data_IF_364658740051
#
_entry.id   IF_364658740051
#
_cell.length_a   1.000
_cell.length_b   1.000
_cell.length_c   1.000
_cell.angle_alpha   90.00
_cell.angle_beta   90.00
_cell.angle_gamma   90.00
#
_symmetry.space_group_name_H-M   'P 1'
#
loop_
_entity.id
_entity.type
_entity.pdbx_description
1 polymer ?
#
# COMPACT_ATOMS: atom_id res chain seq x y z
N UNK A 1 10.82 14.01 -8.94
CA UNK A 1 11.72 13.75 -8.04
C UNK A 1 11.63 13.28 -6.51
N UNK A 2 11.50 12.01 -6.33
CA UNK A 2 10.73 11.19 -5.42
C UNK A 2 11.73 11.95 -3.90
N UNK A 3 11.27 10.79 -2.67
CA UNK A 3 12.44 11.20 -1.72
C UNK A 3 13.76 10.48 -1.83
N UNK A 4 14.49 11.09 -3.12
CA UNK A 4 15.61 10.10 -3.26
C UNK A 4 16.43 11.23 -2.35
N UNK A 5 16.95 12.58 -2.38
CA UNK A 5 17.58 13.54 -1.99
C UNK A 5 17.44 13.22 -0.47
N UNK A 6 16.31 12.97 0.15
CA UNK A 6 16.61 12.65 1.83
C UNK A 6 16.76 11.66 2.12
N UNK A 7 16.79 10.42 1.44
CA UNK A 7 17.19 9.22 1.20
C UNK A 7 18.92 9.01 1.19
N UNK A 8 19.38 9.83 0.19
CA UNK A 8 20.72 10.06 0.50
C UNK A 8 21.74 10.81 0.69
N UNK A 9 21.02 11.80 0.76
CA UNK A 9 21.79 13.08 1.02
C UNK A 9 21.52 14.27 2.75
N UNK A 10 19.89 14.16 2.80
CA UNK A 10 19.33 14.90 4.06
C UNK A 10 19.00 14.38 5.34
N UNK A 11 18.88 13.04 4.60
CA UNK A 11 18.24 12.32 5.93
C UNK A 11 18.30 11.00 6.18
N UNK A 12 19.54 9.80 5.98
CA UNK A 12 19.76 8.71 5.57
C UNK A 12 18.58 8.18 6.48
N UNK A 13 19.41 8.03 7.75
CA UNK A 13 18.48 7.61 9.14
C UNK A 13 16.95 7.52 9.02
N UNK A 14 16.42 8.76 8.53
CA UNK A 14 15.01 9.10 9.05
C UNK A 14 13.94 8.86 7.99
N UNK A 15 14.44 7.93 6.66
CA UNK A 15 13.87 7.63 5.98
C UNK A 15 13.83 6.21 5.17
N UNK A 16 12.55 5.99 5.20
CA UNK A 16 12.85 4.15 4.83
C UNK A 16 13.46 3.76 3.63
N UNK A 17 13.93 2.68 3.46
CA UNK A 17 14.58 2.77 2.17
C UNK A 17 13.39 1.98 1.14
N UNK A 18 13.20 1.68 -0.08
CA UNK A 18 12.77 1.24 -0.76
C UNK A 18 12.95 -0.48 -0.70
N UNK A 19 12.23 -1.60 -0.70
CA UNK A 19 12.27 -2.76 -0.97
C UNK A 19 12.74 -3.66 0.29
N UNK A 20 12.86 -2.69 1.51
CA UNK A 20 12.98 -2.97 2.82
C UNK A 20 11.80 -3.60 3.52
N UNK A 21 11.85 -4.74 4.75
CA UNK A 21 10.39 -5.24 4.86
C UNK A 21 10.50 -4.00 6.35
N UNK A 22 9.50 -3.61 6.80
CA UNK A 22 9.11 -2.52 7.43
C UNK A 22 9.60 -2.77 8.89
N UNK A 23 10.26 -2.02 9.47
CA UNK A 23 11.19 -2.11 10.56
C UNK A 23 10.46 -2.15 11.89
N UNK A 24 9.11 -1.41 11.97
CA UNK A 24 8.41 -1.53 13.60
C UNK A 24 7.06 -2.63 13.15
N UNK A 25 6.85 -3.12 14.35
CA UNK A 25 5.58 -4.14 14.58
C UNK A 25 4.21 -3.37 13.68
N UNK A 26 3.38 -3.96 13.12
CA UNK A 26 2.12 -3.43 12.62
C UNK A 26 0.86 -2.89 13.30
N UNK A 27 1.07 -3.62 14.90
CA UNK A 27 0.75 -3.29 16.27
C UNK A 27 0.91 -1.80 16.79
N UNK A 28 2.34 -1.45 16.71
CA UNK A 28 2.85 -0.11 17.54
C UNK A 28 1.78 0.87 17.06
N UNK A 29 1.38 1.53 18.36
CA UNK A 29 0.45 2.99 18.33
C UNK A 29 -1.02 2.60 17.84
N UNK A 30 -1.55 1.31 17.84
CA UNK A 30 -2.90 0.61 17.71
C UNK A 30 -3.21 0.52 18.88
N UNK A 31 -3.90 0.88 20.29
CA UNK A 31 -4.29 0.50 21.48
C UNK A 31 -5.45 -0.57 21.07
N UNK A 32 -6.13 -0.90 20.39
CA UNK A 32 -7.16 -1.71 19.99
C UNK A 32 -7.01 -3.21 19.09
N UNK A 33 -5.84 -2.49 18.34
CA UNK A 33 -4.88 -3.54 17.35
C UNK A 33 -5.74 -2.84 15.77
N UNK A 34 -5.49 -3.33 14.56
CA UNK A 34 -5.44 -2.76 13.17
C UNK A 34 -6.51 -3.92 12.78
N UNK A 35 -7.80 -2.83 11.63
CA UNK A 35 -8.48 -3.80 11.43
C UNK A 35 -7.71 -4.42 9.97
N UNK A 36 -8.07 -5.90 10.12
CA UNK A 36 -7.09 -6.35 8.52
C UNK A 36 -8.24 -6.37 7.47
N UNK A 37 -7.61 -6.68 6.45
CA UNK A 37 -7.70 -6.19 4.89
C UNK A 37 -8.61 -8.01 4.21
N UNK A 38 -10.03 -7.67 3.75
CA UNK A 38 -10.54 -9.09 3.68
C UNK A 38 -10.49 -8.96 2.00
N UNK A 39 -9.93 -9.98 1.84
CA UNK A 39 -9.92 -10.74 0.38
C UNK A 39 -11.47 -10.91 -0.10
N UNK A 40 -12.20 -10.10 -1.31
CA UNK A 40 -13.82 -10.57 -1.49
C UNK A 40 -13.39 -11.83 -2.39
N UNK A 41 -12.93 -11.17 -3.58
CA UNK A 41 -12.28 -12.57 -4.64
C UNK A 41 -11.53 -13.53 -4.26
N UNK A 42 -12.50 -14.76 -4.11
CA UNK A 42 -11.60 -16.47 -3.99
C UNK A 42 -10.18 -16.62 -4.70
N UNK A 43 -9.60 -17.59 -4.37
CA UNK A 43 -8.54 -17.65 -5.35
C UNK A 43 -8.77 -18.66 -6.72
N UNK A 44 -10.06 -19.55 -6.23
CA UNK A 44 -10.31 -20.38 -7.72
C UNK A 44 -11.26 -19.43 -8.83
N UNK A 45 -11.95 -18.26 -8.20
CA UNK A 45 -11.95 -17.40 -9.45
C UNK A 45 -11.14 -16.60 -9.45
N UNK A 46 -10.07 -16.13 -9.01
CA UNK A 46 -9.19 -15.58 -9.87
C UNK A 46 -8.21 -16.26 -11.00
N UNK A 47 -8.03 -17.57 -10.58
CA UNK A 47 -7.72 -18.74 -11.54
C UNK A 47 -7.89 -18.23 -12.75
N UNK A 48 -9.93 -18.90 -12.42
CA UNK A 48 -10.85 -19.02 -13.33
C UNK A 48 -10.61 -17.77 -14.46
N UNK A 49 -10.62 -16.79 -13.81
CA UNK A 49 -10.79 -15.44 -14.69
C UNK A 49 -8.95 -15.38 -15.13
N UNK A 50 -8.38 -16.22 -15.07
CA UNK A 50 -6.82 -15.73 -15.89
C UNK A 50 -6.33 -14.56 -15.41
N UNK A 51 -5.96 -14.45 -13.99
CA UNK A 51 -5.72 -13.20 -13.58
C UNK A 51 -3.77 -13.18 -13.65
N UNK A 52 -3.45 -12.45 -14.32
CA UNK A 52 -2.01 -12.40 -14.22
C UNK A 52 -1.63 -12.06 -12.47
N UNK A 53 -0.12 -12.82 -12.24
CA UNK A 53 -0.05 -12.64 -10.55
C UNK A 53 0.10 -11.03 -10.17
N UNK A 54 0.66 -10.06 -11.17
CA UNK A 54 0.58 -9.13 -10.67
C UNK A 54 -0.89 -8.04 -10.24
N UNK A 55 -2.27 -8.49 -10.85
CA UNK A 55 -3.48 -8.06 -10.28
C UNK A 55 -3.86 -9.01 -9.33
N UNK A 56 -3.81 -10.08 -8.77
CA UNK A 56 -3.84 -10.91 -7.67
C UNK A 56 -4.22 -9.82 -5.97
N UNK A 57 -4.60 -9.10 -6.45
CA UNK A 57 -4.60 -8.09 -5.37
C UNK A 57 -6.05 -7.88 -4.65
N UNK A 58 -6.24 -7.12 -3.57
CA UNK A 58 -7.54 -7.13 -2.93
C UNK A 58 -8.81 -6.34 -3.66
N UNK A 59 -8.09 -5.64 -4.59
CA UNK A 59 -9.18 -5.01 -5.87
C UNK A 59 -9.44 -5.79 -6.72
N UNK A 60 -9.31 -6.86 -7.02
CA UNK A 60 -9.24 -8.30 -7.90
C UNK A 60 -10.70 -8.22 -7.96
N UNK A 61 -11.64 -8.61 -7.55
CA UNK A 61 -12.71 -8.84 -7.66
C UNK A 61 -13.60 -7.64 -8.30
N UNK A 62 -13.35 -6.51 -8.78
CA UNK A 62 -13.51 -5.53 -9.57
C UNK A 62 -12.86 -5.60 -10.64
N UNK A 63 -11.64 -6.07 -10.79
CA UNK A 63 -11.00 -6.51 -12.12
C UNK A 63 -11.82 -7.61 -12.93
N UNK A 64 -12.06 -8.66 -12.13
CA UNK A 64 -13.56 -9.54 -12.69
C UNK A 64 -14.32 -8.96 -13.24
N UNK A 65 -15.27 -8.21 -12.58
CA UNK A 65 -16.46 -7.44 -12.93
C UNK A 65 -16.13 -6.80 -14.11
N UNK A 66 -14.85 -6.05 -14.17
CA UNK A 66 -14.74 -5.01 -15.38
C UNK A 66 -14.48 -5.72 -16.70
N UNK A 67 -13.94 -7.25 -16.90
CA UNK A 67 -13.56 -8.14 -17.37
C UNK A 67 -14.94 -8.76 -18.21
N UNK A 68 -16.02 -9.41 -17.46
CA UNK A 68 -16.49 -9.73 -17.50
C UNK A 68 -17.88 -8.69 -18.00
N UNK A 69 -17.97 -7.44 -18.01
CA UNK A 69 -18.88 -6.46 -19.01
C UNK A 69 -17.85 -6.36 -20.13
N UNK A 70 -16.75 -6.43 -20.48
CA UNK A 70 -16.05 -6.16 -21.56
C UNK A 70 -16.25 -7.42 -21.96
N UNK A 71 -16.31 -8.72 -21.90
CA UNK A 71 -16.41 -9.84 -22.50
C UNK A 71 -18.22 -10.06 -23.63
N UNK A 72 -19.15 -9.13 -22.43
CA UNK A 72 -20.22 -9.23 -23.20
C UNK A 72 -21.21 -7.95 -24.11
N UNK A 73 -20.09 -7.25 -23.80
CA UNK A 73 -20.67 -6.15 -24.80
C UNK A 73 -19.85 -5.89 -25.55
N UNK A 74 -18.78 -6.66 -26.09
CA UNK A 74 -17.75 -6.64 -27.31
C UNK A 74 -18.91 -6.47 -28.60
N UNK A 75 -17.81 -5.88 -29.36
CA UNK A 75 -16.69 -4.84 -29.62
C UNK A 75 -16.89 -3.37 -28.43
N UNK A 76 -18.19 -2.97 -27.87
CA UNK A 76 -18.59 -1.66 -27.41
C UNK A 76 -18.04 -1.14 -26.06
N UNK A 77 -16.69 -1.25 -25.83
CA UNK A 77 -16.18 -1.57 -24.78
C UNK A 77 -16.46 -0.37 -23.56
N UNK A 78 -16.73 0.50 -24.58
CA UNK A 78 -16.51 1.74 -24.08
C UNK A 78 -17.94 2.40 -22.95
N UNK A 79 -19.12 1.39 -22.93
CA UNK A 79 -19.95 1.21 -22.28
C UNK A 79 -19.54 0.91 -20.88
N UNK A 80 -18.56 -0.08 -20.33
CA UNK A 80 -17.94 -0.80 -19.44
C UNK A 80 -17.01 0.31 -18.54
N UNK A 81 -17.27 1.99 -18.19
CA UNK A 81 -16.68 3.02 -18.24
C UNK A 81 -16.73 2.70 -16.60
N UNK A 82 -18.10 2.62 -16.16
CA UNK A 82 -18.20 2.64 -14.50
C UNK A 82 -17.74 1.57 -13.68
N UNK A 83 -17.61 0.53 -14.40
CA UNK A 83 -16.61 -0.77 -14.05
C UNK A 83 -15.37 -0.88 -13.87
N UNK A 84 -14.26 -0.17 -15.16
CA UNK A 84 -13.50 0.54 -15.26
C UNK A 84 -12.89 1.46 -14.00
N UNK A 85 -14.14 2.72 -13.74
CA UNK A 85 -13.63 3.55 -13.03
C UNK A 85 -13.44 2.74 -11.45
N UNK A 86 -14.61 1.96 -10.93
CA UNK A 86 -14.75 1.62 -9.80
C UNK A 86 -13.50 0.96 -9.50
N UNK A 87 -13.28 -0.09 -10.76
CA UNK A 87 -11.34 -0.94 -10.28
C UNK A 87 -10.54 -0.22 -9.93
N UNK A 88 -10.13 1.10 -10.77
CA UNK A 88 -9.62 2.49 -10.65
C UNK A 88 -9.54 2.60 -8.83
N UNK A 89 -10.41 3.43 -8.80
CA UNK A 89 -10.73 3.67 -7.37
C UNK A 89 -10.43 2.84 -6.47
N UNK A 90 -10.35 1.62 -6.57
CA UNK A 90 -9.71 0.43 -5.89
C UNK A 90 -8.42 0.57 -5.78
N UNK A 91 -7.60 0.60 -6.82
CA UNK A 91 -6.20 0.40 -7.22
C UNK A 91 -5.91 1.54 -6.60
N UNK A 92 -6.66 3.24 -6.76
CA UNK A 92 -6.17 4.31 -6.00
C UNK A 92 -5.96 3.81 -4.69
N UNK A 93 -7.17 3.65 -3.88
CA UNK A 93 -7.28 3.87 -2.33
C UNK A 93 -6.20 2.70 -1.45
N UNK A 94 -6.24 1.88 -2.76
CA UNK A 94 -4.48 0.20 -2.19
C UNK A 94 -3.46 1.50 -2.13
N UNK A 95 -3.04 2.48 -2.73
CA UNK A 95 -2.32 2.85 -3.46
C UNK A 95 -1.87 3.99 -2.19
N UNK A 96 -2.97 4.69 -1.67
CA UNK A 96 -2.93 5.18 -0.61
C UNK A 96 -2.64 4.55 0.86
N UNK A 97 -3.06 3.77 0.96
CA UNK A 97 -2.49 3.27 1.80
C UNK A 97 -1.26 2.43 1.81
N UNK A 98 -0.95 1.97 0.65
CA UNK A 98 0.73 2.29 0.43
C UNK A 98 1.04 3.31 1.45
N UNK A 99 1.10 4.63 0.62
CA UNK A 99 1.35 5.86 0.82
C UNK A 99 1.66 5.94 2.80
N UNK A 100 0.45 5.93 3.24
CA UNK A 100 0.20 5.78 4.89
C UNK A 100 0.88 4.92 5.51
N UNK A 101 1.23 3.42 5.33
CA UNK A 101 2.63 3.16 5.05
C UNK A 101 3.87 3.54 5.65
N UNK A 102 4.36 3.99 4.37
CA UNK A 102 5.59 4.97 4.16
C UNK A 102 6.21 5.99 5.03
N UNK A 103 4.55 6.50 5.15
CA UNK A 103 4.67 7.95 6.03
C UNK A 103 4.93 7.15 7.77
N UNK A 104 4.19 6.40 7.89
CA UNK A 104 4.27 5.89 8.91
C UNK A 104 5.70 5.53 9.63
N UNK A 105 6.13 4.67 8.77
CA UNK A 105 7.57 4.41 8.81
C UNK A 105 8.57 5.23 9.01
N UNK A 106 8.18 6.37 8.08
CA UNK A 106 9.17 7.56 7.92
C UNK A 106 8.92 8.16 9.48
N UNK A 107 7.91 8.20 9.66
CA UNK A 107 7.29 8.84 11.11
C UNK A 107 8.10 8.26 12.87
N UNK A 108 7.78 6.91 12.57
CA UNK A 108 8.93 6.25 13.70
C UNK A 108 9.92 6.15 13.43
N UNK A 109 11.01 6.13 12.74
CA UNK A 109 12.05 6.83 12.46
C UNK A 109 12.62 7.73 12.66
N UNK A 110 11.85 9.05 12.50
CA UNK A 110 12.22 10.09 13.04
C UNK A 110 11.80 10.00 14.58
N UNK A 111 11.27 9.63 15.10
CA UNK A 111 10.37 9.31 16.37
C UNK A 111 11.70 8.96 17.18
N UNK A 112 12.37 7.88 16.18
CA UNK A 112 13.18 6.64 17.01
C UNK A 112 14.66 7.82 17.20
N UNK A 113 14.89 8.36 16.29
CA UNK A 113 15.89 8.83 16.38
C UNK A 113 16.14 10.62 17.65
N UNK A 114 14.77 11.18 17.75
CA UNK A 114 14.13 11.73 18.70
C UNK A 114 14.42 11.43 20.14
N UNK A 115 14.20 10.34 20.38
CA UNK A 115 14.56 9.01 21.55
C UNK A 115 15.97 9.02 21.66
N UNK A 116 16.29 8.83 20.65
CA UNK A 116 18.24 8.30 21.08
C UNK A 116 18.68 9.62 21.26
N UNK A 117 18.55 10.51 20.69
CA UNK A 117 19.41 11.85 21.05
C UNK A 117 18.79 12.20 22.04
N UNK A 118 17.79 12.23 23.09
CA UNK A 118 17.43 12.86 24.48
C UNK A 118 18.49 11.90 25.13
N UNK A 119 17.99 10.47 24.79
CA UNK A 119 19.01 9.49 25.70
C UNK A 119 20.50 9.46 25.44
N UNK A 120 21.26 10.27 24.52
CA UNK A 120 22.51 10.05 24.44
C UNK A 120 22.93 11.54 25.35
N UNK A 121 21.86 12.90 25.28
CA UNK A 121 21.72 14.47 26.06
C UNK A 121 22.13 13.75 27.33
N UNK A 122 21.19 13.21 28.03
CA UNK A 122 20.52 12.62 29.38
C UNK A 122 22.04 11.83 29.80
N UNK A 123 22.48 10.76 29.00
CA UNK A 123 23.77 9.84 29.33
C UNK A 123 25.11 10.55 29.43
N UNK A 124 25.08 11.73 28.88
CA UNK A 124 26.50 12.87 28.36
C UNK A 124 26.56 14.24 29.69
N UNK A 125 25.44 14.45 30.35
CA UNK A 125 25.05 15.24 31.49
C UNK A 125 25.18 14.79 32.98
#
# INVERSE_FOLDING_TARGET
MGNYLSLYVTNPKGTPKPLTDPSFDANMGFPNGRKERVMIATEQEMEAAKLPLADRDYCAHKLIAYRACRADVWPWAYKCAHEKHDYLNCEYDDYINRMKEYEREKRLLQRKQRIEKKQAQELHA
#
